data_IF_570941784731
#
_entry.id   IF_570941784731
#
_cell.length_a   1.000
_cell.length_b   1.000
_cell.length_c   1.000
_cell.angle_alpha   90.00
_cell.angle_beta   90.00
_cell.angle_gamma   90.00
#
_symmetry.space_group_name_H-M   'P 1'
#
loop_
_entity.id
_entity.type
_entity.pdbx_description
1 polymer ?
#
# COMPACT_ATOMS: atom_id res chain seq x y z
N UNK A 1 -4.66 -11.95 -9.58
CA UNK A 1 -4.54 -12.59 -8.40
C UNK A 1 -3.94 -11.03 -7.38
N UNK A 2 -5.12 -10.48 -6.56
CA UNK A 2 -4.31 -9.35 -6.15
C UNK A 2 -3.11 -9.97 -4.77
N UNK A 3 -2.54 -9.50 -5.69
CA UNK A 3 -1.19 -9.99 -4.77
C UNK A 3 -1.32 -8.94 -3.76
N UNK A 4 -1.87 -8.80 -2.73
CA UNK A 4 -1.71 -7.93 -1.37
C UNK A 4 -0.58 -8.12 -0.48
N UNK A 5 0.64 -7.82 -0.35
CA UNK A 5 1.54 -8.62 0.30
C UNK A 5 1.38 -7.40 1.96
N UNK A 6 1.39 -7.94 3.05
CA UNK A 6 1.66 -7.24 4.14
C UNK A 6 3.47 -7.43 4.18
N UNK A 7 4.24 -6.52 4.16
CA UNK A 7 5.41 -5.92 4.19
C UNK A 7 5.57 -5.69 5.33
N UNK A 8 6.60 -5.99 6.19
CA UNK A 8 7.42 -5.61 7.65
C UNK A 8 8.43 -4.16 7.25
N UNK A 9 7.90 -3.40 8.15
CA UNK A 9 9.33 -2.12 7.83
C UNK A 9 10.44 -2.72 8.35
N UNK A 10 11.36 -2.60 7.38
CA UNK A 10 12.97 -2.89 8.06
C UNK A 10 13.36 -1.78 8.08
N UNK A 11 13.31 -1.35 9.16
CA UNK A 11 13.09 -0.19 10.07
C UNK A 11 14.82 -0.06 10.41
N UNK A 12 15.93 0.48 9.21
CA UNK A 12 16.71 0.96 9.72
C UNK A 12 16.42 2.25 9.08
N UNK A 13 16.09 3.37 10.16
CA UNK A 13 15.95 4.86 10.23
C UNK A 13 15.89 5.00 8.64
N UNK A 14 14.71 5.66 8.18
CA UNK A 14 14.62 6.63 7.56
C UNK A 14 13.24 7.15 7.51
N UNK A 15 12.68 8.22 6.68
CA UNK A 15 11.71 9.21 7.31
C UNK A 15 10.21 8.38 7.36
N UNK A 16 9.64 7.29 6.81
CA UNK A 16 8.50 6.69 6.86
C UNK A 16 7.91 6.43 8.09
N UNK A 17 9.23 6.77 9.32
CA UNK A 17 8.41 6.58 10.61
C UNK A 17 7.16 7.33 11.36
N UNK A 18 7.53 8.87 10.46
CA UNK A 18 6.09 9.59 10.92
C UNK A 18 4.81 9.15 10.62
N UNK A 19 4.82 8.66 9.31
CA UNK A 19 3.63 8.19 8.49
C UNK A 19 2.60 7.31 9.76
N UNK A 20 3.42 6.49 10.66
CA UNK A 20 2.34 5.90 11.85
C UNK A 20 1.82 6.64 12.97
N UNK A 21 2.10 7.69 12.56
CA UNK A 21 2.24 9.02 13.92
C UNK A 21 0.51 9.92 13.07
N UNK A 22 0.10 10.76 13.82
CA UNK A 22 -0.91 11.71 13.34
C UNK A 22 -0.02 12.69 12.97
N UNK A 23 -0.18 13.39 11.81
CA UNK A 23 0.77 14.29 11.16
C UNK A 23 -0.15 15.56 11.18
N UNK A 24 0.71 16.96 10.98
CA UNK A 24 0.23 17.93 10.82
C UNK A 24 -0.89 18.11 9.65
N UNK A 25 -1.70 19.27 9.36
CA UNK A 25 -2.77 18.90 8.81
C UNK A 25 -1.77 19.29 6.74
N UNK A 26 -0.58 20.34 7.22
CA UNK A 26 0.44 20.71 6.11
C UNK A 26 1.13 19.15 5.57
N UNK A 27 1.59 18.85 6.42
CA UNK A 27 1.74 17.23 6.21
C UNK A 27 1.09 16.04 5.41
N UNK A 28 -0.13 15.94 5.87
CA UNK A 28 -1.24 15.22 5.69
C UNK A 28 -1.74 15.61 3.74
N UNK A 29 -1.76 17.10 3.48
CA UNK A 29 -1.84 17.33 2.43
C UNK A 29 -0.79 17.35 1.17
N UNK A 30 0.31 17.14 1.54
CA UNK A 30 1.55 17.09 1.18
C UNK A 30 1.36 15.50 0.78
N UNK A 31 1.08 14.94 1.53
CA UNK A 31 1.90 13.06 1.32
C UNK A 31 0.65 11.83 0.85
N UNK A 32 -0.42 12.92 0.38
CA UNK A 32 -1.85 12.08 -0.30
C UNK A 32 -2.34 11.58 0.96
N UNK A 33 -2.79 11.96 2.37
CA UNK A 33 -3.03 11.13 3.06
C UNK A 33 -4.25 11.14 2.94
N UNK A 34 -5.14 10.33 2.97
CA UNK A 34 -7.13 10.59 3.04
C UNK A 34 -7.35 9.89 4.50
N UNK A 35 -6.85 9.34 5.26
CA UNK A 35 -7.63 9.14 6.54
C UNK A 35 -7.27 8.72 7.41
N UNK A 36 -7.55 8.22 8.49
CA UNK A 36 -6.68 6.77 9.89
C UNK A 36 -8.11 6.20 10.53
N UNK A 37 -7.67 4.92 10.03
CA UNK A 37 -8.52 4.39 11.62
C UNK A 37 -7.78 4.28 12.45
N UNK A 38 -8.82 4.56 13.75
CA UNK A 38 -8.31 4.10 15.32
C UNK A 38 -8.75 2.47 15.35
N UNK A 39 -7.66 1.56 16.15
CA UNK A 39 -8.57 0.83 16.35
C UNK A 39 -8.50 0.47 17.64
N UNK A 40 -9.33 -0.36 18.40
CA UNK A 40 -9.89 -1.13 20.13
C UNK A 40 -9.91 -2.05 20.32
N UNK A 41 -9.57 -3.04 20.75
CA UNK A 41 -9.95 -3.85 21.20
C UNK A 41 -10.68 -4.52 22.85
N UNK A 42 -10.67 -3.21 23.16
CA UNK A 42 -12.36 -3.40 24.31
C UNK A 42 -11.09 -3.36 25.49
N UNK A 43 -11.65 -3.47 26.61
CA UNK A 43 -10.87 -4.37 27.82
C UNK A 43 -10.94 -5.65 28.42
N UNK A 44 -11.12 -6.54 27.17
CA UNK A 44 -11.18 -7.67 27.15
C UNK A 44 -10.24 -8.67 25.94
N UNK A 45 -9.78 -7.13 25.01
CA UNK A 45 -9.16 -7.44 24.25
C UNK A 45 -9.63 -8.42 22.84
N UNK A 46 -10.89 -8.62 22.63
CA UNK A 46 -11.59 -9.45 21.69
C UNK A 46 -12.35 -8.45 20.93
N UNK A 47 -12.85 -7.64 21.31
CA UNK A 47 -13.91 -6.28 20.61
C UNK A 47 -12.99 -6.06 19.23
N UNK A 48 -13.74 -5.25 18.49
CA UNK A 48 -12.77 -4.65 17.55
C UNK A 48 -13.94 -3.29 17.22
N UNK A 49 -13.53 -2.37 17.86
CA UNK A 49 -13.94 -1.22 17.77
C UNK A 49 -13.29 0.03 17.18
N UNK A 50 -13.37 0.70 16.54
CA UNK A 50 -12.91 1.67 14.70
C UNK A 50 -13.71 2.85 15.00
N UNK A 51 -12.87 3.96 14.23
CA UNK A 51 -13.60 5.44 14.11
C UNK A 51 -12.38 5.95 12.94
N UNK A 52 -12.84 6.39 12.08
CA UNK A 52 -12.73 6.82 10.89
C UNK A 52 -12.81 8.61 11.25
N UNK A 53 -11.29 8.84 11.19
CA UNK A 53 -10.66 10.46 11.08
C UNK A 53 -10.43 10.57 9.47
N UNK A 54 -11.15 11.45 8.55
CA UNK A 54 -10.84 12.05 7.28
C UNK A 54 -9.47 13.02 8.18
N UNK A 55 -8.83 13.22 6.79
CA UNK A 55 -7.07 14.02 7.19
C UNK A 55 -6.99 14.56 6.18
N UNK A 56 -7.29 13.94 4.54
CA UNK A 56 -6.91 14.75 3.45
C UNK A 56 -8.25 15.08 3.07
N UNK A 57 -7.92 16.09 1.80
CA UNK A 57 -9.21 16.20 0.94
C UNK A 57 -10.31 14.95 0.95
N UNK A 58 -11.93 15.55 1.43
CA UNK A 58 -12.86 14.53 1.20
C UNK A 58 -13.28 13.94 -0.64
N UNK A 59 -12.94 14.26 -1.31
CA UNK A 59 -13.08 13.70 -3.01
C UNK A 59 -12.05 12.79 -2.96
N UNK A 60 -11.00 12.61 -1.94
CA UNK A 60 -9.94 10.58 -2.03
C UNK A 60 -10.74 9.94 -1.21
N UNK A 61 -11.62 10.17 -0.55
CA UNK A 61 -12.38 9.27 0.52
C UNK A 61 -13.51 8.14 -0.85
N UNK A 62 -13.11 8.14 -2.06
CA UNK A 62 -14.33 7.98 -2.99
C UNK A 62 -14.56 6.26 -2.48
N UNK A 63 -15.63 5.78 -3.53
CA UNK A 63 -16.75 4.37 -3.55
C UNK A 63 -15.05 2.73 -3.71
N UNK A 64 -14.20 3.63 -4.28
CA UNK A 64 -13.16 2.83 -5.07
C UNK A 64 -12.47 2.30 -3.98
N UNK A 65 -12.14 3.79 -3.14
CA UNK A 65 -10.75 3.69 -2.26
C UNK A 65 -11.83 3.15 -1.30
N UNK A 66 -12.93 3.19 -0.70
CA UNK A 66 -13.63 2.27 0.13
C UNK A 66 -13.79 1.00 -0.11
N UNK A 67 -13.93 0.83 -1.25
CA UNK A 67 -14.04 -0.70 -1.43
C UNK A 67 -12.58 -1.73 -1.17
N UNK A 68 -11.78 -1.09 -1.47
CA UNK A 68 -9.93 -1.23 -1.13
C UNK A 68 -9.89 -1.64 0.59
N UNK A 69 -9.95 -0.51 0.82
CA UNK A 69 -10.21 -0.24 2.14
C UNK A 69 -10.94 -1.61 2.88
N UNK A 70 -12.03 -1.59 2.69
CA UNK A 70 -12.74 -2.85 3.17
C UNK A 70 -12.19 -4.09 2.92
N UNK A 71 -11.32 -4.77 1.79
CA UNK A 71 -11.04 -5.92 1.18
C UNK A 71 -9.78 -5.29 2.24
N UNK A 72 -8.67 -4.29 2.53
CA UNK A 72 -8.08 -4.10 3.36
C UNK A 72 -8.05 -4.91 4.97
N UNK A 73 -9.24 -3.85 5.17
CA UNK A 73 -9.54 -4.73 6.68
C UNK A 73 -9.79 -6.31 6.64
N UNK A 74 -10.57 -6.74 5.78
CA UNK A 74 -11.23 -8.04 5.71
C UNK A 74 -10.10 -8.92 6.25
N UNK A 75 -8.69 -8.86 5.56
CA UNK A 75 -6.95 -8.99 4.97
C UNK A 75 -6.94 -9.07 6.48
N UNK A 76 -6.43 -8.18 7.09
CA UNK A 76 -6.17 -7.56 8.73
C UNK A 76 -7.44 -8.01 9.80
N UNK A 77 -7.93 -7.91 9.58
CA UNK A 77 -8.94 -8.76 10.56
C UNK A 77 -9.18 -10.19 11.00
N UNK A 78 -8.66 -11.02 9.77
CA UNK A 78 -8.21 -12.81 9.39
C UNK A 78 -7.51 -12.63 10.66
N UNK A 79 -5.98 -12.10 10.55
CA UNK A 79 -4.91 -12.19 11.32
C UNK A 79 -4.43 -10.97 11.94
N UNK A 80 -3.76 -10.21 11.76
CA UNK A 80 -3.21 -9.18 12.62
C UNK A 80 -4.20 -8.46 13.91
N UNK A 81 -5.35 -8.39 13.03
CA UNK A 81 -6.29 -7.26 13.46
C UNK A 81 -7.73 -8.21 14.32
N UNK A 82 -7.53 -9.77 14.43
CA UNK A 82 -8.27 -10.32 14.73
C UNK A 82 -8.76 -9.86 16.44
N UNK A 83 -7.58 -9.84 17.30
CA UNK A 83 -7.79 -9.75 18.41
C UNK A 83 -6.51 -9.21 18.80
N UNK A 84 -6.29 -8.69 20.11
CA UNK A 84 -4.81 -8.22 20.83
C UNK A 84 -4.26 -9.76 20.77
N UNK A 85 -4.36 -10.80 21.53
CA UNK A 85 -3.59 -11.44 21.28
C UNK A 85 -3.02 -12.32 20.15
N UNK A 86 -3.73 -12.41 19.14
CA UNK A 86 -3.39 -12.40 17.94
C UNK A 86 -2.44 -11.36 17.47
N UNK A 87 -2.49 -9.66 17.20
CA UNK A 87 -1.64 -8.87 17.58
C UNK A 87 -0.54 -8.82 18.09
N UNK A 88 -0.49 -9.23 19.26
CA UNK A 88 1.09 -9.63 20.01
C UNK A 88 1.84 -10.79 19.44
N UNK A 89 0.90 -11.79 18.84
CA UNK A 89 2.01 -12.60 18.09
C UNK A 89 2.42 -12.28 17.25
N UNK A 90 1.65 -11.50 15.98
CA UNK A 90 2.08 -11.19 15.04
C UNK A 90 3.16 -10.11 15.21
N UNK A 91 3.02 -9.34 15.95
CA UNK A 91 4.40 -8.13 16.44
C UNK A 91 5.53 -9.35 16.69
N UNK A 92 5.61 -10.25 17.38
CA UNK A 92 6.47 -10.96 18.08
C UNK A 92 7.31 -11.77 16.91
N UNK A 93 6.58 -12.03 15.89
CA UNK A 93 6.79 -13.32 14.58
C UNK A 93 7.39 -12.27 13.08
N UNK A 94 6.56 -11.40 13.33
CA UNK A 94 7.23 -10.37 11.99
C UNK A 94 7.52 -9.35 11.99
N UNK A 95 8.43 -9.19 13.54
CA UNK A 95 9.28 -7.98 13.56
C UNK A 95 8.52 -6.58 13.02
N UNK A 96 9.40 -5.56 12.96
CA UNK A 96 8.76 -4.13 12.24
C UNK A 96 8.50 -3.10 13.22
N UNK A 97 9.79 -3.15 14.58
CA UNK A 97 9.67 -2.66 15.79
C UNK A 97 9.81 -0.95 15.41
N UNK A 98 9.26 -0.31 16.07
CA UNK A 98 9.30 1.32 16.18
C UNK A 98 10.24 1.62 16.86
N UNK A 99 11.35 2.04 16.96
CA UNK A 99 12.32 2.42 18.11
C UNK A 99 11.40 3.77 18.49
N UNK A 100 11.88 3.83 19.97
CA UNK A 100 11.28 5.11 20.84
C UNK A 100 9.87 5.38 20.94
N UNK A 101 9.23 6.24 22.14
CA UNK A 101 7.99 5.96 22.39
C UNK A 101 8.25 5.50 24.09
N UNK A 102 6.83 5.64 24.84
CA UNK A 102 6.41 5.13 25.86
C UNK A 102 6.32 3.83 26.42
N UNK A 103 5.82 2.83 24.72
CA UNK A 103 5.59 2.07 24.91
C UNK A 103 6.36 1.26 23.67
N UNK A 104 6.45 -0.21 23.33
CA UNK A 104 6.80 -0.97 22.20
C UNK A 104 5.43 -0.39 20.94
N UNK A 105 5.57 0.02 20.02
CA UNK A 105 5.01 -0.05 18.80
C UNK A 105 5.32 -0.98 17.74
N UNK A 106 4.80 -1.04 16.84
CA UNK A 106 5.12 -1.94 15.84
C UNK A 106 4.63 -1.17 14.20
N UNK A 107 5.08 -1.49 13.40
CA UNK A 107 4.94 -0.74 12.17
C UNK A 107 4.45 -1.67 10.83
N UNK A 108 3.80 -1.53 10.17
CA UNK A 108 3.58 -2.64 8.97
C UNK A 108 3.09 -1.55 7.52
N UNK A 109 3.88 -1.85 6.12
CA UNK A 109 3.04 -1.24 5.21
C UNK A 109 2.17 -2.35 4.21
N UNK A 110 0.93 -2.36 4.00
CA UNK A 110 0.67 -3.08 2.76
C UNK A 110 0.06 -1.93 1.60
N UNK A 111 0.35 -2.50 0.52
CA UNK A 111 0.43 -1.99 -0.60
C UNK A 111 -0.95 -2.70 -1.34
N UNK A 112 -1.52 -2.03 -1.83
CA UNK A 112 -3.27 -2.19 -2.84
C UNK A 112 -3.36 -1.19 -3.91
N UNK A 113 -3.57 -1.78 -5.28
CA UNK A 113 -3.58 -0.48 -6.93
C UNK A 113 -2.67 0.55 -6.09
N UNK A 114 -3.13 1.73 -5.92
CA UNK A 114 -3.17 3.03 -6.08
C UNK A 114 -2.78 3.73 -4.48
N UNK A 115 -2.82 2.43 -3.38
CA UNK A 115 -3.26 2.85 -1.97
C UNK A 115 -2.02 2.33 -1.56
N UNK A 116 -1.39 2.97 -0.08
CA UNK A 116 -0.62 2.19 0.48
C UNK A 116 -1.46 2.93 1.96
N UNK A 117 -1.03 1.60 2.92
CA UNK A 117 -1.56 1.87 4.25
C UNK A 117 -0.51 1.01 5.29
N UNK A 118 0.36 2.49 5.76
CA UNK A 118 0.46 2.31 6.89
C UNK A 118 -0.24 1.81 8.67
N UNK A 119 -0.10 0.58 8.87
CA UNK A 119 -0.58 -0.16 10.03
C UNK A 119 0.58 -0.06 11.57
N UNK A 120 0.09 0.66 12.18
CA UNK A 120 0.85 0.63 13.78
C UNK A 120 0.20 0.01 14.66
N UNK A 121 0.87 -0.85 15.30
CA UNK A 121 0.24 -2.21 16.10
C UNK A 121 0.84 -1.85 17.69
N UNK A 122 0.13 -1.54 18.52
CA UNK A 122 0.31 -0.94 20.01
C UNK A 122 -0.10 -2.21 20.94
N UNK A 123 0.79 -3.34 20.86
CA UNK A 123 0.12 -4.83 21.75
C UNK A 123 -0.14 -4.58 22.83
N UNK A 124 -0.34 -3.64 23.51
CA UNK A 124 -0.56 -3.36 25.46
C UNK A 124 -2.37 -3.15 25.40
N UNK A 125 -2.33 -3.90 26.30
CA UNK A 125 -3.89 -3.42 26.65
C UNK A 125 -4.25 -2.23 27.41
N UNK A 126 -3.59 -0.88 26.81
CA UNK A 126 -3.92 0.62 27.19
C UNK A 126 -3.75 1.62 26.06
N UNK A 127 -5.05 2.29 26.07
CA UNK A 127 -4.78 3.36 24.97
C UNK A 127 -5.63 2.21 23.52
N UNK A 128 -5.37 2.94 22.65
CA UNK A 128 -6.16 2.41 21.56
C UNK A 128 -4.38 1.40 20.98
N UNK A 129 -5.23 0.31 20.36
CA UNK A 129 -4.20 -1.13 19.58
C UNK A 129 -3.41 -0.77 18.61
N UNK A 130 -4.48 -0.28 17.56
CA UNK A 130 -3.79 0.34 16.23
C UNK A 130 -4.83 1.22 15.71
N UNK A 131 -3.47 1.42 15.16
CA UNK A 131 -3.94 3.20 13.75
C UNK A 131 -3.46 2.85 12.01
N UNK A 132 -4.46 2.47 11.13
CA UNK A 132 -4.41 2.47 10.14
C UNK A 132 -4.42 3.70 9.06
N UNK A 133 -3.14 4.41 8.86
CA UNK A 133 -3.09 5.53 7.78
C UNK A 133 -2.98 5.10 6.57
N UNK A 134 -4.45 5.59 5.72
CA UNK A 134 -4.59 5.43 4.82
C UNK A 134 -4.01 6.60 3.37
N UNK A 135 -3.18 6.30 2.53
CA UNK A 135 -2.44 7.36 1.48
C UNK A 135 -3.20 6.98 0.40
N UNK A 136 -3.56 7.92 -0.56
CA UNK A 136 -3.45 7.69 -2.24
C UNK A 136 -2.07 8.12 -3.05
N UNK A 137 -1.69 7.05 -3.32
CA UNK A 137 0.12 7.19 -3.93
C UNK A 137 0.18 8.31 -5.42
N UNK A 138 -0.80 8.44 -5.90
CA UNK A 138 -0.70 9.62 -6.78
C UNK A 138 -1.03 11.30 -6.37
N UNK A 139 -1.73 11.23 -5.34
CA UNK A 139 -1.77 12.65 -4.70
C UNK A 139 -0.79 12.86 -4.03
N UNK A 140 0.93 12.42 -4.20
CA UNK A 140 1.92 12.78 -3.14
C UNK A 140 2.56 14.31 -3.94
N UNK A 141 2.25 15.20 -3.19
CA UNK A 141 3.68 15.82 -3.53
C UNK A 141 4.64 15.82 -2.71
N UNK A 142 5.89 16.66 -4.17
CA UNK A 142 6.84 17.10 -3.28
C UNK A 142 7.52 18.08 -3.25
N UNK A 143 7.95 18.80 -2.50
CA UNK A 143 8.11 20.09 -2.53
C UNK A 143 7.00 21.15 -2.72
N UNK A 144 5.79 20.42 -2.37
CA UNK A 144 4.70 21.61 -2.79
C UNK A 144 4.32 21.52 -4.46
N UNK A 145 4.65 20.96 -5.17
CA UNK A 145 4.19 20.40 -6.53
C UNK A 145 3.97 19.22 -6.37
N UNK A 146 2.42 18.68 -7.19
CA UNK A 146 1.77 17.66 -7.98
C UNK A 146 2.47 17.17 -8.50
N UNK A 147 3.04 15.84 -8.14
CA UNK A 147 3.75 14.80 -9.27
C UNK A 147 3.60 13.01 -9.15
N UNK A 148 2.20 12.99 -9.34
CA UNK A 148 2.07 12.06 -9.15
C UNK A 148 2.84 10.61 -9.21
N UNK A 149 2.71 9.60 -8.17
CA UNK A 149 3.69 8.38 -8.33
C UNK A 149 2.94 7.40 -9.62
N UNK A 150 4.02 7.05 -11.07
CA UNK A 150 3.56 6.63 -11.86
C UNK A 150 3.81 4.79 -11.95
N UNK A 151 4.93 4.68 -10.82
CA UNK A 151 5.10 3.31 -10.53
C UNK A 151 6.34 3.26 -9.47
N UNK A 152 6.58 1.75 -8.78
CA UNK A 152 7.52 1.59 -8.17
C UNK A 152 8.43 -0.05 -8.75
N UNK A 153 9.55 -0.23 -8.47
CA UNK A 153 10.21 -1.34 -8.90
C UNK A 153 11.35 -1.33 -7.49
N UNK A 154 11.19 -3.06 -7.10
CA UNK A 154 12.20 -3.47 -6.16
C UNK A 154 13.52 -4.40 -6.93
N UNK A 155 14.30 -4.82 -6.23
CA UNK A 155 15.39 -5.98 -6.57
C UNK A 155 15.41 -6.60 -5.57
N UNK A 156 16.17 -8.07 -5.58
CA UNK A 156 16.71 -8.47 -4.50
C UNK A 156 17.67 -7.99 -3.59
N UNK A 157 18.35 -7.19 -4.63
CA UNK A 157 19.66 -6.24 -3.75
C UNK A 157 18.97 -5.19 -2.72
N UNK A 158 17.62 -5.06 -2.45
CA UNK A 158 16.96 -4.27 -1.62
C UNK A 158 16.78 -3.20 -1.92
N UNK A 159 17.38 -2.93 -3.09
CA UNK A 159 17.30 -1.78 -4.17
C UNK A 159 15.54 -1.48 -4.60
N UNK A 160 14.72 -0.05 -4.14
CA UNK A 160 14.10 0.79 -4.71
C UNK A 160 13.40 1.84 -5.32
N UNK A 161 13.13 1.83 -6.48
CA UNK A 161 13.45 2.93 -7.24
C UNK A 161 11.84 3.34 -7.55
N UNK A 162 11.75 4.89 -7.17
CA UNK A 162 10.25 5.26 -7.69
C UNK A 162 10.12 6.01 -8.47
N UNK A 163 9.49 6.23 -10.12
CA UNK A 163 8.76 6.76 -11.01
C UNK A 163 7.45 7.89 -10.82
N UNK A 164 8.48 8.59 -11.24
CA UNK A 164 7.17 10.18 -11.51
C UNK A 164 6.93 10.11 -13.10
N UNK A 165 7.27 9.70 -14.37
CA UNK A 165 7.44 9.49 -15.99
C UNK A 165 7.17 8.55 -16.25
N UNK A 166 6.06 8.47 -17.11
CA UNK A 166 5.30 6.99 -17.43
C UNK A 166 6.76 6.28 -18.52
N UNK A 167 7.21 7.12 -19.19
CA UNK A 167 8.77 6.99 -19.88
C UNK A 167 9.60 6.57 -19.32
N UNK A 168 10.12 6.91 -18.08
CA UNK A 168 11.35 6.29 -17.11
C UNK A 168 10.79 4.36 -16.68
N UNK A 169 9.79 4.89 -16.43
CA UNK A 169 8.86 3.76 -15.79
C UNK A 169 9.04 2.59 -16.56
N UNK A 170 8.36 2.87 -17.74
CA UNK A 170 7.97 1.93 -18.71
C UNK A 170 9.55 1.72 -19.18
N UNK A 171 10.18 2.40 -19.32
CA UNK A 171 11.76 1.68 -20.06
C UNK A 171 12.53 1.05 -19.22
N UNK A 172 12.45 1.14 -17.71
CA UNK A 172 12.62 0.32 -16.63
C UNK A 172 12.37 -1.24 -16.81
N UNK A 173 10.71 -0.96 -16.91
CA UNK A 173 10.31 -2.67 -16.89
C UNK A 173 10.56 -3.03 -17.87
N UNK A 174 10.33 -2.71 -19.09
CA UNK A 174 11.22 -3.29 -20.41
C UNK A 174 12.78 -3.95 -20.37
N UNK A 175 13.91 -3.15 -19.63
CA UNK A 175 15.00 -3.21 -18.99
C UNK A 175 15.39 -4.42 -18.27
N UNK A 176 14.30 -4.32 -17.26
CA UNK A 176 14.98 -5.31 -16.33
C UNK A 176 13.33 -6.30 -16.21
N UNK A 177 12.60 -6.29 -16.80
CA UNK A 177 11.44 -7.53 -16.67
C UNK A 177 11.96 -8.87 -17.10
N UNK A 178 12.86 -9.19 -18.09
CA UNK A 178 13.66 -10.16 -18.85
C UNK A 178 14.48 -10.75 -17.93
N UNK A 179 15.18 -9.99 -17.07
CA UNK A 179 16.04 -10.44 -15.85
C UNK A 179 15.64 -10.78 -14.35
N UNK A 180 14.80 -10.71 -14.68
CA UNK A 180 13.25 -11.16 -13.06
C UNK A 180 13.80 -12.16 -12.37
N UNK A 181 14.01 -13.15 -13.00
CA UNK A 181 14.26 -14.46 -12.04
C UNK A 181 15.94 -14.53 -11.91
N UNK A 182 16.73 -13.60 -12.39
CA UNK A 182 17.94 -12.86 -12.25
C UNK A 182 18.07 -12.03 -10.70
N UNK A 183 17.55 -11.00 -11.10
CA UNK A 183 17.24 -9.36 -10.38
C UNK A 183 16.65 -9.54 -9.40
N UNK A 184 15.58 -10.68 -9.51
CA UNK A 184 14.40 -10.31 -8.44
C UNK A 184 13.61 -9.44 -8.79
N UNK A 185 13.62 -8.77 -10.15
CA UNK A 185 12.60 -7.40 -10.45
C UNK A 185 11.21 -7.82 -10.26
N UNK A 186 10.72 -6.73 -9.22
CA UNK A 186 9.28 -6.48 -8.64
C UNK A 186 8.83 -5.39 -9.00
N UNK A 187 7.87 -5.04 -10.02
CA UNK A 187 6.74 -4.05 -10.11
C UNK A 187 5.75 -3.46 -9.72
N UNK A 188 5.55 -2.28 -9.09
CA UNK A 188 3.66 -2.30 -9.19
C UNK A 188 3.50 -0.92 -10.24
N UNK A 189 2.73 -0.78 -10.71
CA UNK A 189 2.05 0.43 -11.44
C UNK A 189 1.19 1.14 -10.41
N UNK A 190 1.14 2.28 -10.68
CA UNK A 190 0.29 3.51 -9.69
C UNK A 190 -0.26 4.41 -10.70
N UNK A 191 0.20 4.66 -11.66
CA UNK A 191 -0.46 5.37 -12.28
C UNK A 191 -2.06 4.99 -12.56
N UNK A 192 -2.86 5.88 -12.86
CA UNK A 192 -4.41 6.02 -13.17
C UNK A 192 -4.84 6.29 -15.13
N UNK A 193 -3.59 6.73 -15.40
CA UNK A 193 -3.56 6.88 -17.06
C UNK A 193 -3.86 5.45 -17.89
N UNK A 194 -5.12 4.96 -18.32
CA UNK A 194 -5.16 3.80 -18.88
C UNK A 194 -3.29 3.41 -20.20
N UNK A 195 -3.46 4.69 -20.69
CA UNK A 195 -2.08 4.48 -21.73
C UNK A 195 -1.23 3.82 -21.24
N UNK A 196 -1.01 4.11 -19.63
CA UNK A 196 0.33 3.46 -19.19
C UNK A 196 -0.03 2.18 -19.13
N UNK A 197 -1.18 2.04 -17.78
CA UNK A 197 -1.33 0.25 -17.37
C UNK A 197 -1.21 -0.32 -18.62
N UNK A 198 -1.63 0.04 -19.81
CA UNK A 198 -2.29 -0.83 -21.14
C UNK A 198 -0.65 -1.39 -21.48
N UNK A 199 0.51 -0.07 -21.68
CA UNK A 199 1.61 -0.21 -21.92
C UNK A 199 2.72 -1.20 -20.84
N UNK A 200 2.16 -1.26 -19.96
CA UNK A 200 2.72 -2.49 -18.94
C UNK A 200 2.43 -3.50 -18.99
N UNK A 201 1.26 -3.58 -19.14
CA UNK A 201 0.74 -5.24 -19.58
C UNK A 201 1.29 -5.55 -21.02
N UNK A 202 1.05 -5.05 -22.39
CA UNK A 202 1.62 -5.07 -23.64
C UNK A 202 2.87 -5.44 -22.67
N UNK A 203 4.03 -4.61 -22.30
CA UNK A 203 5.76 -5.34 -22.08
C UNK A 203 5.51 -6.14 -21.39
N UNK A 204 4.55 -6.75 -20.55
CA UNK A 204 4.69 -7.95 -19.72
C UNK A 204 4.13 -9.38 -19.90
N UNK A 205 2.94 -9.21 -21.28
CA UNK A 205 2.69 -10.06 -22.08
C UNK A 205 3.54 -10.28 -23.59
N UNK A 206 3.88 -9.50 -24.25
CA UNK A 206 5.34 -9.69 -25.45
C UNK A 206 6.05 -10.69 -24.54
N UNK A 207 6.42 -10.17 -23.14
CA UNK A 207 7.92 -11.43 -22.48
C UNK A 207 6.92 -12.83 -22.72
N UNK A 208 5.88 -13.16 -22.42
CA UNK A 208 5.36 -14.22 -22.03
C UNK A 208 5.13 -14.77 -23.87
N UNK A 209 5.03 -14.09 -24.70
CA UNK A 209 4.14 -14.70 -26.24
C UNK A 209 3.26 -14.19 -26.19
N UNK A 210 2.28 -13.73 -25.67
CA UNK A 210 0.71 -13.28 -25.69
C UNK A 210 0.50 -11.85 -25.96
N UNK A 211 -0.67 -11.57 -26.86
CA UNK A 211 -1.32 -10.73 -27.02
C UNK A 211 -1.67 -9.89 -25.94
N UNK A 212 -1.91 -9.02 -25.78
CA UNK A 212 -2.87 -7.94 -25.06
C UNK A 212 -4.49 -8.55 -25.13
N UNK A 213 -5.05 -9.12 -25.00
CA UNK A 213 -6.40 -8.88 -24.75
C UNK A 213 -7.45 -8.12 -24.31
N UNK A 214 -6.98 -6.89 -24.12
CA UNK A 214 -7.56 -5.89 -22.90
C UNK A 214 -8.06 -4.80 -24.37
N UNK A 215 -8.45 -3.83 -24.14
CA UNK A 215 -8.87 -3.20 -25.42
C UNK A 215 -8.41 -1.90 -24.39
N UNK A 216 -8.12 -0.96 -25.25
CA UNK A 216 -7.89 0.47 -24.62
C UNK A 216 -9.27 1.05 -23.36
N UNK A 217 -10.14 0.78 -24.00
CA UNK A 217 -11.89 0.99 -23.33
C UNK A 217 -11.91 0.48 -21.99
N UNK A 218 -11.19 -0.93 -22.30
CA UNK A 218 -11.03 -1.98 -21.02
C UNK A 218 -10.24 -1.68 -19.72
N UNK A 219 -9.87 -0.69 -20.24
CA UNK A 219 -8.58 0.15 -18.87
C UNK A 219 -9.28 1.34 -18.31
N UNK A 220 -10.23 2.11 -19.32
CA UNK A 220 -10.77 3.00 -18.76
C UNK A 220 -11.95 3.12 -17.76
N UNK A 221 -12.44 1.67 -18.01
CA UNK A 221 -13.78 0.83 -17.10
C UNK A 221 -12.67 0.21 -15.89
N UNK A 222 -13.09 1.05 -14.63
CA UNK A 222 -12.43 0.37 -13.04
C UNK A 222 -11.97 -0.25 -12.72
N UNK A 223 -10.29 -0.53 -12.45
CA UNK A 223 -9.61 -1.37 -12.22
C UNK A 223 -10.10 -2.40 -10.63
N UNK A 224 -11.67 -2.79 -10.50
CA UNK A 224 -12.00 -3.98 -9.91
C UNK A 224 -12.39 -4.81 -10.67
N UNK A 225 -12.15 -5.08 -12.09
CA UNK A 225 -13.05 -6.17 -12.64
C UNK A 225 -11.70 -6.74 -13.71
N UNK A 226 -10.24 -6.36 -13.25
CA UNK A 226 -9.31 -7.28 -13.36
C UNK A 226 -9.27 -9.12 -12.90
N UNK A 227 -9.84 -9.70 -14.01
CA UNK A 227 -9.28 -11.14 -14.33
C UNK A 227 -9.26 -11.98 -13.03
N UNK A 228 -9.98 -12.71 -13.06
CA UNK A 228 -10.53 -13.77 -12.55
C UNK A 228 -10.25 -15.33 -13.49
N UNK A 229 -8.58 -15.01 -13.75
CA UNK A 229 -8.14 -16.06 -14.60
C UNK A 229 -7.97 -16.83 -13.75
N UNK A 230 -9.02 -18.25 -13.98
CA UNK A 230 -8.98 -19.15 -12.81
C UNK A 230 -8.76 -20.36 -14.17
N UNK A 231 -8.02 -21.68 -14.65
CA UNK A 231 -8.50 -22.61 -15.36
C UNK A 231 -7.40 -23.31 -15.93
N UNK A 232 -6.08 -23.81 -15.93
CA UNK A 232 -5.70 -25.20 -15.70
C UNK A 232 -4.84 -25.73 -14.92
#
# INVERSE_FOLDING_TARGET
MNNRFIEPVLTELSEPTNFFFEQTPELDAATGVIGHLRIDFGRNGKQFLHTWKQRGKAELNTPIFQEDLRQVMDMLRKDVLKDLKSMRQFCRENGGKIPGGQVQNYGYTITSDVYEYYLRCNPVNRGYQAYLTCFDLQEQRIDGNYQPLVGQVWFYGGEHLQYRTAEEYLECIREELPYRATNGFWFQTISREPAVRKAVDDIVLDLYGEGNPCWEEDYELNPSEEMQMGGM
#
